data_IF_971682964160
#
_entry.id   IF_971682964160
#
_cell.length_a   1.000
_cell.length_b   1.000
_cell.length_c   1.000
_cell.angle_alpha   90.00
_cell.angle_beta   90.00
_cell.angle_gamma   90.00
#
_symmetry.space_group_name_H-M   'P 1'
#
loop_
_entity.id
_entity.type
_entity.pdbx_description
1 polymer ?
#
# COMPACT_ATOMS: atom_id res chain seq x y z
N UNK A 1 7.79 1.53 -0.41
CA UNK A 1 6.06 2.45 -0.76
C UNK A 1 5.38 2.64 0.69
N UNK A 2 4.44 3.41 0.30
CA UNK A 2 3.30 4.08 1.46
C UNK A 2 2.11 3.23 0.88
N UNK A 3 1.54 2.31 1.70
CA UNK A 3 0.20 2.28 2.12
C UNK A 3 -0.52 2.92 2.93
N UNK A 4 -1.56 3.50 2.63
CA UNK A 4 -2.04 4.04 4.29
C UNK A 4 -3.40 3.26 4.74
N UNK A 5 -3.07 2.68 6.11
CA UNK A 5 -3.89 1.20 6.47
C UNK A 5 -4.93 1.96 7.02
N UNK A 6 -5.47 3.42 6.76
CA UNK A 6 -6.81 3.89 6.88
C UNK A 6 -7.81 3.81 5.73
N UNK A 7 -7.47 3.49 4.66
CA UNK A 7 -7.68 3.71 3.48
C UNK A 7 -8.08 2.27 2.89
N UNK A 8 -6.70 1.45 3.09
CA UNK A 8 -6.34 0.10 2.33
C UNK A 8 -6.60 -0.97 3.37
N UNK A 9 -7.38 -1.98 2.58
CA UNK A 9 -7.37 -3.14 3.52
C UNK A 9 -7.07 -4.36 2.64
N UNK A 10 -6.32 -4.76 3.17
CA UNK A 10 -5.81 -6.01 2.84
C UNK A 10 -6.41 -7.30 3.71
N UNK A 11 -7.06 -8.12 2.87
CA UNK A 11 -7.68 -9.69 3.15
C UNK A 11 -7.01 -10.35 2.60
N UNK A 12 -6.54 -11.20 3.25
CA UNK A 12 -6.03 -12.66 3.01
C UNK A 12 -6.90 -13.75 2.85
N UNK A 13 -7.07 -14.19 2.18
CA UNK A 13 -8.33 -15.44 1.77
C UNK A 13 -7.83 -16.93 2.24
N UNK A 14 -6.86 -16.92 0.61
CA UNK A 14 -6.45 -17.96 0.41
C UNK A 14 -5.11 -18.31 -0.23
N UNK A 15 -4.43 -19.29 0.00
CA UNK A 15 -2.55 -19.43 -0.79
C UNK A 15 -2.73 -18.50 -2.11
N UNK A 16 -3.82 -18.72 -2.95
CA UNK A 16 -3.73 -18.77 -4.43
C UNK A 16 -4.70 -17.03 -4.60
N UNK A 17 -5.14 -16.33 -3.57
CA UNK A 17 -6.37 -15.76 -3.52
C UNK A 17 -5.88 -14.34 -2.37
N UNK A 18 -6.23 -13.02 -2.57
CA UNK A 18 -6.01 -11.91 -1.60
C UNK A 18 -7.35 -11.05 -2.08
N UNK A 19 -7.49 -10.26 -1.29
CA UNK A 19 -8.62 -8.86 -1.79
C UNK A 19 -8.05 -7.50 -1.30
N UNK A 20 -7.51 -6.88 -2.07
CA UNK A 20 -7.37 -4.99 -1.36
C UNK A 20 -8.65 -4.68 -1.52
N UNK A 21 -9.55 -4.13 -0.44
CA UNK A 21 -10.04 -3.04 -0.72
C UNK A 21 -9.62 -1.42 -0.44
N UNK A 22 -9.94 -0.53 -1.34
CA UNK A 22 -9.85 0.66 -1.28
C UNK A 22 -11.38 1.68 -0.68
N UNK A 23 -11.01 2.26 0.53
CA UNK A 23 -12.43 2.43 0.98
C UNK A 23 -12.73 3.94 0.46
N UNK A 24 -11.43 4.59 -0.28
CA UNK A 24 -11.91 5.69 -0.80
C UNK A 24 -12.70 5.79 -2.08
N UNK A 25 -12.11 4.93 -3.15
CA UNK A 25 -12.78 4.49 -4.29
C UNK A 25 -14.15 3.70 -3.93
N UNK A 26 -14.45 2.67 -2.81
CA UNK A 26 -14.66 1.87 -2.78
C UNK A 26 -14.80 0.66 -3.88
N UNK A 27 -14.01 0.39 -4.54
CA UNK A 27 -13.57 -0.74 -5.15
C UNK A 27 -12.89 -2.10 -4.91
N UNK A 28 -13.16 -2.89 -4.67
CA UNK A 28 -12.23 -3.85 -4.36
C UNK A 28 -11.26 -5.34 -5.36
N UNK A 29 -10.15 -5.30 -5.45
CA UNK A 29 -9.23 -5.69 -6.58
C UNK A 29 -8.77 -7.20 -5.82
N UNK A 30 -8.83 -8.13 -6.45
CA UNK A 30 -8.17 -9.64 -6.83
C UNK A 30 -6.83 -9.57 -6.77
N UNK A 31 -6.04 -9.88 -6.04
CA UNK A 31 -4.86 -10.28 -6.31
C UNK A 31 -4.48 -11.90 -6.56
N UNK A 32 -3.79 -12.26 -7.50
CA UNK A 32 -3.57 -13.77 -7.36
C UNK A 32 -2.64 -13.73 -6.66
N UNK A 33 -1.81 -15.09 -6.71
CA UNK A 33 -0.42 -15.83 -5.70
C UNK A 33 0.34 -14.48 -6.07
N UNK A 34 0.78 -14.30 -7.50
CA UNK A 34 2.00 -13.69 -7.38
C UNK A 34 2.16 -12.14 -7.25
N UNK A 35 0.57 -11.68 -7.20
CA UNK A 35 0.43 -10.31 -6.80
C UNK A 35 0.26 -10.35 -5.32
N UNK A 36 -0.28 -11.20 -4.25
CA UNK A 36 -0.02 -11.39 -3.11
C UNK A 36 1.15 -11.37 -2.50
N UNK A 37 2.17 -12.14 -3.63
CA UNK A 37 3.69 -12.31 -2.68
C UNK A 37 4.45 -10.31 -3.04
N UNK A 38 3.86 -10.01 -4.33
CA UNK A 38 4.88 -8.56 -4.28
C UNK A 38 3.59 -7.52 -3.47
N UNK A 39 2.34 -7.87 -2.82
CA UNK A 39 1.99 -6.77 -1.88
C UNK A 39 2.30 -7.05 -0.90
N UNK A 40 2.84 -8.22 -0.06
CA UNK A 40 3.63 -8.65 0.89
C UNK A 40 5.00 -8.40 1.23
N UNK A 41 5.08 -8.31 -0.02
CA UNK A 41 6.53 -7.14 0.18
C UNK A 41 7.38 -6.12 -0.25
N UNK A 42 5.98 -5.41 -0.98
CA UNK A 42 5.62 -3.89 -0.45
C UNK A 42 5.97 -2.86 0.67
N UNK A 43 4.81 -3.89 1.00
CA UNK A 43 4.53 -3.62 2.94
C UNK A 43 5.54 -3.69 3.57
N UNK A 44 6.30 -4.89 3.59
CA UNK A 44 7.79 -4.90 3.52
C UNK A 44 9.28 -4.01 3.51
N UNK A 45 8.41 -2.84 2.90
CA UNK A 45 9.09 -1.69 1.78
C UNK A 45 10.43 -2.55 1.41
N UNK A 46 10.53 -3.41 0.66
CA UNK A 46 11.32 -4.26 -0.47
C UNK A 46 11.15 -3.55 -1.50
N UNK A 47 12.52 -3.14 -2.29
CA UNK A 47 12.48 -2.39 -3.62
C UNK A 47 12.05 -3.28 -4.79
N UNK A 48 11.59 -2.66 -5.96
CA UNK A 48 11.29 -3.43 -7.13
C UNK A 48 11.72 -4.52 -7.72
N UNK A 49 13.70 -4.29 -7.91
CA UNK A 49 14.33 -4.83 -8.18
C UNK A 49 14.79 -6.26 -6.92
N UNK A 50 14.33 -5.92 -6.03
CA UNK A 50 14.84 -7.13 -4.70
C UNK A 50 13.18 -8.35 -4.84
N UNK A 51 11.93 -7.44 -5.18
CA UNK A 51 10.84 -8.20 -5.63
C UNK A 51 11.03 -8.88 -6.72
N UNK A 52 11.93 -8.74 -7.84
CA UNK A 52 12.37 -9.46 -9.31
C UNK A 52 13.38 -10.71 -9.06
N UNK A 53 13.68 -10.35 -8.43
CA UNK A 53 14.69 -10.85 -8.05
C UNK A 53 14.32 -12.07 -7.12
N UNK A 54 13.40 -12.10 -6.37
CA UNK A 54 12.65 -13.10 -5.59
C UNK A 54 11.66 -13.87 -6.43
N UNK A 55 11.17 -13.05 -7.24
CA UNK A 55 9.96 -13.98 -8.09
C UNK A 55 10.55 -14.74 -9.30
N UNK A 56 12.33 -14.30 -9.61
CA UNK A 56 13.26 -14.72 -10.49
C UNK A 56 13.24 -16.39 -9.99
N UNK A 57 13.70 -16.27 -8.43
CA UNK A 57 14.45 -17.76 -8.29
C UNK A 57 13.04 -18.54 -7.58
N UNK A 58 11.63 -18.33 -7.48
CA UNK A 58 10.72 -18.96 -6.98
C UNK A 58 10.14 -19.26 -7.85
N UNK A 59 9.86 -19.00 -8.96
CA UNK A 59 8.76 -19.06 -10.08
C UNK A 59 9.61 -19.30 -11.67
N UNK A 60 10.80 -19.81 -11.18
CA UNK A 60 12.09 -19.89 -12.38
C UNK A 60 11.89 -19.16 -13.77
N UNK A 61 12.08 -17.83 -13.55
CA UNK A 61 11.30 -16.63 -14.68
C UNK A 61 12.48 -15.85 -14.76
N UNK A 62 12.48 -15.37 -15.95
CA UNK A 62 13.54 -14.40 -16.09
C UNK A 62 13.44 -13.09 -15.64
N UNK A 63 14.91 -12.93 -14.77
CA UNK A 63 14.49 -11.50 -14.03
C UNK A 63 13.92 -10.03 -14.93
N UNK A 64 14.11 -10.54 -16.15
CA UNK A 64 13.43 -9.12 -16.39
C UNK A 64 12.07 -9.26 -17.24
N UNK A 65 11.36 -10.59 -17.14
CA UNK A 65 10.30 -10.91 -16.93
C UNK A 65 9.35 -10.53 -15.23
N UNK A 66 10.48 -10.72 -14.51
CA UNK A 66 9.82 -11.04 -13.07
C UNK A 66 9.45 -9.23 -12.81
N UNK A 67 10.67 -8.58 -13.12
CA UNK A 67 11.08 -7.11 -13.09
C UNK A 67 9.83 -6.41 -13.43
N UNK A 68 9.67 -6.42 -15.43
CA UNK A 68 8.45 -6.23 -15.86
C UNK A 68 7.10 -6.04 -14.98
N UNK A 69 6.78 -7.77 -15.00
CA UNK A 69 5.54 -7.81 -14.04
C UNK A 69 5.14 -7.61 -12.49
N UNK A 70 6.57 -7.25 -11.91
CA UNK A 70 6.41 -6.17 -10.42
C UNK A 70 6.05 -4.67 -11.31
N UNK A 71 6.57 -4.28 -12.08
CA UNK A 71 6.26 -2.78 -12.70
C UNK A 71 4.94 -2.96 -12.81
N UNK A 72 4.31 -3.40 -13.56
CA UNK A 72 3.04 -3.60 -14.12
C UNK A 72 2.06 -3.67 -13.36
N UNK A 73 2.33 -4.40 -12.02
CA UNK A 73 1.49 -4.68 -10.95
C UNK A 73 1.20 -3.28 -10.20
N UNK A 74 2.74 -2.46 -10.25
CA UNK A 74 2.80 -1.13 -9.29
C UNK A 74 2.20 -0.58 -9.99
N UNK A 75 2.43 -0.07 -11.08
CA UNK A 75 1.75 1.09 -12.16
C UNK A 75 0.06 0.87 -11.90
N UNK A 76 -0.53 -0.46 -11.73
CA UNK A 76 -1.90 -0.78 -12.06
C UNK A 76 -2.27 -0.22 -10.51
N UNK A 77 -1.63 -0.58 -9.29
CA UNK A 77 -1.68 -0.51 -7.76
C UNK A 77 -1.50 1.46 -7.62
N UNK A 78 -0.82 1.59 -8.43
CA UNK A 78 -0.85 3.32 -8.32
C UNK A 78 -2.31 4.31 -9.46
N UNK A 79 -2.58 3.66 -10.61
CA UNK A 79 -3.37 3.98 -10.95
C UNK A 79 -4.67 4.00 -10.24
N UNK A 80 -4.82 2.69 -9.48
CA UNK A 80 -6.27 2.73 -8.69
C UNK A 80 -5.81 3.77 -6.84
N UNK A 81 -4.75 4.07 -6.97
CA UNK A 81 -5.14 4.64 -5.63
C UNK A 81 -4.42 3.92 -4.42
N UNK A 82 -3.91 2.65 -4.91
CA UNK A 82 -3.62 1.59 -3.42
C UNK A 82 -2.36 2.08 -2.75
N UNK A 83 -1.62 2.38 -3.59
CA UNK A 83 0.30 2.72 -3.19
C UNK A 83 0.68 4.14 -3.18
N UNK A 84 1.16 4.30 -2.87
CA UNK A 84 1.74 5.78 -3.23
C UNK A 84 3.07 6.31 -3.24
N UNK A 85 3.94 7.23 -3.98
CA UNK A 85 5.30 7.27 -3.64
C UNK A 85 5.80 8.23 -3.06
N UNK A 86 5.07 8.84 -2.19
CA UNK A 86 5.44 9.76 -0.76
C UNK A 86 6.29 9.54 -0.12
N UNK A 87 7.31 9.69 -0.06
CA UNK A 87 8.75 9.00 0.66
C UNK A 87 8.51 9.64 2.24
N UNK A 88 7.64 8.94 2.73
CA UNK A 88 7.42 9.36 4.52
C UNK A 88 7.36 11.09 4.99
N UNK A 89 6.37 11.89 4.30
CA UNK A 89 5.87 13.11 4.32
C UNK A 89 4.36 11.97 5.62
N UNK A 90 5.48 12.63 7.08
CA UNK A 90 4.74 12.03 8.27
C UNK A 90 3.63 13.38 8.14
N UNK A 91 2.28 13.10 8.46
CA UNK A 91 1.24 14.17 8.33
C UNK A 91 1.53 14.61 9.65
N UNK A 92 2.43 15.75 10.03
CA UNK A 92 2.71 16.58 11.11
C UNK A 92 1.17 16.78 12.08
N UNK A 93 0.28 15.86 12.49
CA UNK A 93 -0.76 16.02 13.67
C UNK A 93 -0.19 17.00 14.60
N UNK A 94 0.76 18.38 14.49
CA UNK A 94 0.71 18.71 15.58
C UNK A 94 -0.41 19.51 16.18
N UNK A 95 -0.82 18.57 17.68
CA UNK A 95 -1.72 18.20 18.35
C UNK A 95 -0.58 18.45 20.47
N UNK A 96 -0.99 20.02 20.57
CA UNK A 96 0.11 19.98 21.65
C UNK A 96 1.24 21.07 21.18
N UNK A 97 1.69 21.85 21.57
CA UNK A 97 0.64 22.89 22.76
C UNK A 97 1.48 24.34 22.56
N UNK A 98 1.21 25.67 22.92
CA UNK A 98 -0.44 26.24 23.32
C UNK A 98 -0.41 27.45 23.33
N UNK A 99 -1.77 28.24 22.79
CA UNK A 99 -2.01 29.44 23.45
C UNK A 99 -3.02 29.80 24.38
N UNK A 100 -3.26 30.44 25.22
CA UNK A 100 -4.09 30.30 26.49
C UNK A 100 -5.18 31.34 25.79
N UNK A 101 -6.59 30.54 26.01
CA UNK A 101 -7.60 31.67 25.64
C UNK A 101 -8.85 30.98 26.51
N UNK A 102 -9.03 32.22 27.54
CA UNK A 102 -10.24 31.81 28.90
C UNK A 102 -11.27 32.20 28.25
N UNK A 103 -12.37 31.48 27.95
CA UNK A 103 -13.45 32.40 27.87
C UNK A 103 -14.44 31.02 28.25
N UNK A 104 -15.02 30.85 29.05
CA UNK A 104 -16.56 29.94 29.29
C UNK A 104 -17.40 31.13 28.74
N UNK A 105 -18.55 30.71 28.43
CA UNK A 105 -20.48 30.73 28.33
C UNK A 105 -21.02 30.18 27.46
N UNK A 106 -22.10 29.89 27.65
CA UNK A 106 -23.25 29.56 26.95
C UNK A 106 -23.83 30.69 27.02
N UNK A 107 -24.78 30.54 25.77
CA UNK A 107 -26.27 30.76 25.91
C UNK A 107 -26.63 30.14 24.63
N UNK A 108 -27.92 29.71 24.51
CA UNK A 108 -29.08 29.95 24.99
C UNK A 108 -29.95 28.38 25.14
#
# INVERSE_FOLDING_TARGET
MIIDPKKIIFADLDISEAVVLNLDTKNYYRLNETGQVIWKRLENNQSPPEIADFLSESYDISREAALKDVYELIDNLKAEQLISQEAKATPSFSIHDAHTSKLNKQPI
#
